data_IF_553707829842
#
_entry.id   IF_553707829842
#
_cell.length_a   1.000
_cell.length_b   1.000
_cell.length_c   1.000
_cell.angle_alpha   90.00
_cell.angle_beta   90.00
_cell.angle_gamma   90.00
#
_symmetry.space_group_name_H-M   'P 1'
#
loop_
_entity.id
_entity.type
_entity.pdbx_description
1 polymer ?
2 water ?
#
# COMPACT_ATOMS: atom_id res chain seq x y z
N UNK A 33 22.35 6.92 5.05
CA UNK A 33 20.96 6.91 4.46
C UNK A 33 20.55 5.54 3.87
N UNK A 34 19.28 5.28 4.02
CA UNK A 34 18.70 4.03 3.69
C UNK A 34 18.29 4.12 2.21
N UNK A 35 18.58 3.10 1.41
CA UNK A 35 18.19 3.07 -0.02
C UNK A 35 16.68 2.91 -0.20
N UNK A 36 16.20 3.54 -1.27
CA UNK A 36 14.84 3.44 -1.74
C UNK A 36 14.52 2.00 -2.01
N UNK A 37 13.27 1.61 -1.84
CA UNK A 37 12.87 0.29 -2.33
C UNK A 37 12.41 0.51 -3.78
N UNK A 38 13.04 -0.15 -4.74
CA UNK A 38 12.71 0.04 -6.12
C UNK A 38 11.48 -0.83 -6.52
N UNK A 39 10.44 -0.20 -7.04
CA UNK A 39 9.17 -0.90 -7.39
C UNK A 39 9.09 -1.33 -8.87
N UNK A 40 10.07 -0.91 -9.65
CA UNK A 40 10.11 -1.19 -11.12
C UNK A 40 8.78 -0.80 -11.74
N UNK A 41 8.22 -1.67 -12.54
CA UNK A 41 6.97 -1.36 -13.24
C UNK A 41 5.78 -1.16 -12.29
N UNK A 42 5.82 -1.79 -11.12
CA UNK A 42 4.75 -1.60 -10.15
C UNK A 42 4.56 -0.19 -9.68
N UNK A 43 5.62 0.64 -9.77
CA UNK A 43 5.51 2.08 -9.47
C UNK A 43 4.42 2.79 -10.29
N UNK A 44 4.11 2.29 -11.45
CA UNK A 44 3.02 2.87 -12.23
C UNK A 44 1.59 2.59 -11.77
N UNK A 45 1.42 1.83 -10.67
CA UNK A 45 0.07 1.45 -10.24
C UNK A 45 -0.26 2.04 -8.92
N UNK A 46 -1.50 2.49 -8.76
CA UNK A 46 -2.02 2.83 -7.43
C UNK A 46 -2.44 1.58 -6.66
N UNK A 47 -2.98 0.60 -7.38
CA UNK A 47 -3.44 -0.67 -6.81
C UNK A 47 -3.04 -1.77 -7.74
N UNK A 48 -2.31 -2.70 -7.19
CA UNK A 48 -1.88 -3.91 -7.89
C UNK A 48 -2.11 -5.09 -6.96
N UNK A 49 -2.96 -6.04 -7.34
CA UNK A 49 -3.10 -7.28 -6.56
C UNK A 49 -2.92 -8.57 -7.39
N UNK A 50 -2.95 -9.71 -6.72
CA UNK A 50 -2.86 -10.96 -7.38
C UNK A 50 -4.18 -11.69 -7.46
N UNK A 51 -5.14 -11.38 -6.60
CA UNK A 51 -6.37 -12.10 -6.66
C UNK A 51 -7.52 -11.13 -6.71
N UNK A 52 -7.27 -9.87 -7.03
CA UNK A 52 -8.40 -8.98 -7.23
C UNK A 52 -8.55 -7.80 -6.39
N UNK A 53 -9.62 -7.11 -6.70
CA UNK A 53 -9.93 -5.88 -6.13
C UNK A 53 -11.38 -5.73 -5.99
N UNK A 54 -11.79 -5.59 -4.76
CA UNK A 54 -13.16 -5.56 -4.36
C UNK A 54 -13.49 -4.15 -3.93
N UNK A 55 -14.74 -3.77 -4.06
CA UNK A 55 -15.09 -2.42 -3.79
C UNK A 55 -16.55 -2.22 -3.45
N UNK A 56 -16.80 -1.33 -2.49
CA UNK A 56 -18.12 -0.85 -2.23
C UNK A 56 -18.19 0.47 -2.92
N UNK A 57 -19.17 0.63 -3.81
CA UNK A 57 -19.25 1.83 -4.66
C UNK A 57 -19.66 2.96 -3.72
N UNK A 58 -19.15 4.20 -3.81
CA UNK A 58 -18.15 4.68 -4.76
C UNK A 58 -16.76 5.01 -4.14
N UNK A 59 -15.71 4.43 -4.70
CA UNK A 59 -14.32 4.84 -4.40
C UNK A 59 -13.84 5.86 -5.44
N UNK A 60 -12.74 6.53 -5.13
CA UNK A 60 -12.03 7.46 -6.06
C UNK A 60 -10.55 7.13 -6.04
N UNK A 61 -10.16 6.36 -7.04
CA UNK A 61 -8.79 6.01 -7.24
C UNK A 61 -8.11 6.83 -8.34
N UNK A 62 -6.97 7.42 -8.00
CA UNK A 62 -6.13 8.17 -8.94
C UNK A 62 -4.83 7.43 -9.19
N UNK A 63 -4.73 6.90 -10.39
CA UNK A 63 -3.57 6.12 -10.85
C UNK A 63 -4.07 4.83 -11.41
N UNK A 64 -3.19 4.05 -12.03
CA UNK A 64 -3.61 2.80 -12.69
C UNK A 64 -3.86 1.66 -11.69
N UNK A 65 -4.69 0.74 -12.11
CA UNK A 65 -5.03 -0.44 -11.30
C UNK A 65 -4.92 -1.69 -12.13
N UNK A 66 -4.54 -2.75 -11.46
CA UNK A 66 -4.33 -4.03 -12.12
C UNK A 66 -4.33 -5.23 -11.19
N UNK A 67 -4.55 -6.39 -11.79
CA UNK A 67 -4.50 -7.66 -11.08
C UNK A 67 -4.04 -8.73 -12.02
N UNK A 68 -3.22 -9.61 -11.51
CA UNK A 68 -2.74 -10.79 -12.24
C UNK A 68 -2.04 -11.78 -11.26
N UNK A 69 -2.09 -13.12 -11.53
CA UNK A 69 -2.54 -13.82 -12.75
C UNK A 69 -4.04 -14.02 -12.83
N UNK A 70 -4.80 -13.59 -11.85
CA UNK A 70 -6.22 -13.78 -11.92
C UNK A 70 -6.96 -13.04 -13.07
N UNK A 71 -8.15 -13.54 -13.46
CA UNK A 71 -8.99 -12.87 -14.47
C UNK A 71 -9.41 -11.48 -14.13
N UNK A 72 -9.43 -10.63 -15.12
CA UNK A 72 -9.93 -9.30 -14.92
C UNK A 72 -11.29 -9.10 -14.39
N UNK A 73 -12.16 -10.10 -14.56
CA UNK A 73 -13.41 -10.20 -13.81
C UNK A 73 -13.24 -10.05 -12.29
N UNK A 74 -12.10 -10.42 -11.74
CA UNK A 74 -11.90 -10.20 -10.26
C UNK A 74 -11.71 -8.72 -9.81
N UNK A 75 -11.65 -7.82 -10.81
CA UNK A 75 -11.60 -6.38 -10.55
C UNK A 75 -12.97 -5.79 -10.56
N UNK A 76 -13.54 -5.53 -9.38
CA UNK A 76 -14.93 -5.05 -9.21
C UNK A 76 -15.09 -3.54 -9.12
N UNK A 77 -14.32 -2.86 -9.93
CA UNK A 77 -14.38 -1.43 -9.98
C UNK A 77 -15.13 -1.09 -11.23
N UNK A 78 -15.91 -0.03 -11.20
CA UNK A 78 -16.42 0.58 -12.40
C UNK A 78 -15.43 1.62 -12.89
N UNK A 79 -15.64 2.04 -14.13
CA UNK A 79 -14.80 2.98 -14.81
C UNK A 79 -14.89 4.38 -14.24
N UNK A 80 -16.03 4.83 -13.77
CA UNK A 80 -16.04 6.15 -13.13
C UNK A 80 -15.30 6.19 -11.77
N UNK A 81 -14.76 5.08 -11.28
CA UNK A 81 -14.05 5.12 -9.98
C UNK A 81 -12.56 5.30 -10.14
N UNK A 82 -12.06 5.10 -11.35
CA UNK A 82 -10.64 5.08 -11.59
C UNK A 82 -10.31 6.22 -12.56
N UNK A 83 -9.42 7.10 -12.15
CA UNK A 83 -8.84 8.08 -13.06
C UNK A 83 -7.47 7.50 -13.40
N UNK A 84 -7.30 6.93 -14.57
CA UNK A 84 -6.08 6.18 -14.93
C UNK A 84 -6.60 5.00 -15.75
N UNK A 85 -5.82 3.94 -15.85
CA UNK A 85 -6.18 2.81 -16.65
C UNK A 85 -6.37 1.59 -15.78
N UNK A 86 -7.30 0.74 -16.18
CA UNK A 86 -7.55 -0.55 -15.52
C UNK A 86 -7.02 -1.57 -16.43
N UNK A 87 -6.07 -2.35 -15.96
CA UNK A 87 -5.46 -3.40 -16.74
C UNK A 87 -5.93 -4.83 -16.36
N UNK A 88 -6.11 -5.71 -17.36
CA UNK A 88 -6.60 -7.07 -17.17
C UNK A 88 -5.71 -7.99 -17.89
N UNK A 89 -5.59 -9.21 -17.38
CA UNK A 89 -4.83 -10.21 -18.06
C UNK A 89 -5.61 -10.77 -19.28
N UNK A 90 -6.88 -10.49 -19.43
CA UNK A 90 -7.72 -11.20 -20.43
C UNK A 90 -8.83 -10.30 -20.85
N UNK A 91 -9.79 -10.92 -21.53
CA UNK A 91 -10.84 -10.22 -22.14
C UNK A 91 -11.88 -9.84 -21.09
N UNK A 92 -11.83 -10.44 -19.91
CA UNK A 92 -12.83 -10.07 -18.86
C UNK A 92 -12.52 -8.78 -18.09
N UNK A 93 -13.54 -8.18 -17.51
CA UNK A 93 -13.38 -7.04 -16.63
C UNK A 93 -14.25 -5.85 -16.96
N UNK A 94 -14.02 -4.73 -16.29
CA UNK A 94 -14.82 -3.52 -16.49
C UNK A 94 -14.68 -3.09 -17.96
N UNK A 95 -15.63 -2.29 -18.41
CA UNK A 95 -15.81 -2.02 -19.86
C UNK A 95 -14.58 -1.32 -20.48
N UNK A 96 -14.04 -0.34 -19.75
CA UNK A 96 -12.85 0.43 -20.16
C UNK A 96 -11.52 -0.29 -20.01
N UNK A 97 -11.50 -1.57 -19.73
CA UNK A 97 -10.23 -2.13 -19.36
C UNK A 97 -9.35 -2.25 -20.56
N UNK A 98 -8.03 -2.33 -20.34
CA UNK A 98 -7.08 -2.62 -21.36
C UNK A 98 -6.56 -3.94 -21.02
N UNK A 99 -6.47 -4.79 -22.02
CA UNK A 99 -5.92 -6.09 -21.79
C UNK A 99 -4.46 -6.03 -22.02
N UNK A 100 -3.61 -6.37 -21.03
CA UNK A 100 -2.15 -6.43 -21.27
C UNK A 100 -1.38 -7.36 -20.30
N UNK A 101 -1.25 -8.60 -20.70
CA UNK A 101 -0.81 -9.61 -19.82
C UNK A 101 0.65 -9.45 -19.53
N UNK A 102 1.49 -9.09 -20.52
CA UNK A 102 2.93 -9.04 -20.29
C UNK A 102 3.30 -7.89 -19.33
N UNK A 103 2.58 -6.76 -19.38
CA UNK A 103 2.90 -5.67 -18.47
C UNK A 103 2.50 -6.02 -17.03
N UNK A 104 1.34 -6.63 -16.85
CA UNK A 104 0.90 -7.08 -15.53
C UNK A 104 1.82 -8.13 -14.93
N UNK A 105 2.30 -9.05 -15.74
CA UNK A 105 3.29 -10.04 -15.29
C UNK A 105 4.59 -9.40 -14.86
N UNK A 106 5.08 -8.45 -15.62
CA UNK A 106 6.26 -7.69 -15.17
C UNK A 106 5.95 -6.90 -13.93
N UNK A 107 4.78 -6.29 -13.88
CA UNK A 107 4.45 -5.49 -12.71
C UNK A 107 4.43 -6.36 -11.47
N UNK A 108 3.75 -7.49 -11.56
CA UNK A 108 3.62 -8.38 -10.40
C UNK A 108 4.93 -9.00 -9.99
N UNK A 109 5.69 -9.46 -10.95
CA UNK A 109 7.08 -9.85 -10.72
C UNK A 109 7.86 -8.74 -9.97
N UNK A 110 7.69 -7.48 -10.34
CA UNK A 110 8.45 -6.39 -9.75
C UNK A 110 8.00 -6.08 -8.34
N UNK A 111 6.71 -6.19 -8.10
CA UNK A 111 6.16 -6.10 -6.76
C UNK A 111 6.76 -7.19 -5.85
N UNK A 112 6.90 -8.41 -6.35
CA UNK A 112 7.50 -9.51 -5.55
C UNK A 112 8.96 -9.20 -5.18
N UNK A 113 9.76 -8.77 -6.16
CA UNK A 113 11.12 -8.33 -5.96
C UNK A 113 11.18 -7.19 -4.96
N UNK A 114 10.23 -6.26 -5.03
CA UNK A 114 10.23 -5.18 -4.08
C UNK A 114 9.92 -5.70 -2.69
N UNK A 115 8.90 -6.54 -2.57
CA UNK A 115 8.54 -7.10 -1.27
C UNK A 115 9.74 -7.81 -0.60
N UNK A 116 10.45 -8.63 -1.36
CA UNK A 116 11.60 -9.38 -0.87
C UNK A 116 12.76 -8.44 -0.56
N UNK A 117 12.97 -7.42 -1.40
CA UNK A 117 13.97 -6.42 -1.09
C UNK A 117 13.69 -5.73 0.24
N UNK A 118 12.46 -5.30 0.45
CA UNK A 118 12.07 -4.65 1.70
C UNK A 118 12.13 -5.53 2.95
N UNK A 119 11.56 -6.73 2.85
CA UNK A 119 11.66 -7.69 3.94
C UNK A 119 13.10 -8.15 4.23
N UNK A 120 14.00 -8.02 3.26
CA UNK A 120 15.34 -8.56 3.35
C UNK A 120 16.30 -7.55 3.95
N UNK A 121 15.89 -6.30 4.19
CA UNK A 121 16.87 -5.30 4.66
C UNK A 121 17.33 -5.68 6.08
N UNK A 122 18.62 -5.42 6.40
CA UNK A 122 19.20 -5.84 7.69
C UNK A 122 19.57 -4.68 8.59
N UNK A 123 19.81 -5.00 9.87
CA UNK A 123 20.27 -3.98 10.85
C UNK A 123 19.25 -2.92 11.07
N UNK A 124 18.12 -3.32 11.58
CA UNK A 124 17.19 -2.25 11.81
C UNK A 124 17.72 -1.21 12.80
N UNK A 125 17.16 -0.03 12.73
CA UNK A 125 17.40 1.02 13.63
C UNK A 125 16.53 0.89 14.85
N UNK A 126 15.30 0.38 14.68
CA UNK A 126 14.43 -0.01 15.74
C UNK A 126 13.85 -1.42 15.62
N UNK A 127 13.62 -2.07 16.78
CA UNK A 127 12.94 -3.34 16.88
C UNK A 127 11.95 -3.30 18.00
N UNK A 128 10.71 -3.57 17.65
CA UNK A 128 9.57 -3.62 18.54
C UNK A 128 9.26 -2.35 19.23
N UNK A 129 9.47 -1.28 18.51
CA UNK A 129 9.12 0.03 18.96
C UNK A 129 7.65 0.10 19.45
N UNK A 130 7.46 0.74 20.62
CA UNK A 130 6.19 0.90 21.31
C UNK A 130 5.51 -0.41 21.76
N UNK A 131 6.27 -1.50 21.69
CA UNK A 131 5.83 -2.83 21.92
C UNK A 131 4.67 -3.18 20.97
N UNK A 132 4.71 -2.72 19.71
CA UNK A 132 3.63 -3.11 18.78
C UNK A 132 2.45 -2.16 18.73
N UNK A 133 2.47 -1.12 19.55
CA UNK A 133 1.48 -0.08 19.52
C UNK A 133 2.18 1.30 19.48
N UNK A 134 1.90 2.12 18.44
CA UNK A 134 2.68 3.35 18.19
C UNK A 134 1.91 4.65 18.14
N UNK A 135 0.74 4.67 18.73
CA UNK A 135 -0.05 5.91 18.74
C UNK A 135 0.77 7.08 19.33
N UNK A 136 0.64 8.28 18.78
CA UNK A 136 1.27 9.48 19.32
C UNK A 136 2.74 9.69 18.93
N UNK A 137 3.41 8.68 18.39
CA UNK A 137 4.81 8.84 18.07
C UNK A 137 5.07 9.74 16.86
N UNK A 138 6.31 10.24 16.81
CA UNK A 138 6.91 10.90 15.69
C UNK A 138 8.06 10.03 15.21
N UNK A 139 7.99 9.49 13.99
CA UNK A 139 8.97 8.50 13.51
C UNK A 139 9.94 9.17 12.63
N UNK A 140 11.23 9.00 12.93
CA UNK A 140 12.29 9.64 12.21
C UNK A 140 12.82 8.60 11.29
N UNK A 141 13.63 9.01 10.30
CA UNK A 141 13.94 8.11 9.19
C UNK A 141 14.69 6.90 9.61
N UNK A 142 14.52 5.80 8.90
CA UNK A 142 15.27 4.61 9.16
C UNK A 142 14.48 3.35 8.89
N UNK A 143 15.04 2.28 9.39
CA UNK A 143 14.57 0.95 9.18
C UNK A 143 14.06 0.48 10.48
N UNK A 144 12.76 0.21 10.48
CA UNK A 144 12.02 -0.25 11.64
C UNK A 144 11.50 -1.64 11.48
N UNK A 145 11.62 -2.44 12.53
CA UNK A 145 11.13 -3.81 12.49
C UNK A 145 10.28 -4.17 13.69
N UNK A 146 9.26 -4.97 13.43
CA UNK A 146 8.32 -5.53 14.42
C UNK A 146 8.16 -7.01 14.18
N UNK A 147 8.26 -7.81 15.25
CA UNK A 147 8.24 -9.26 15.07
C UNK A 147 6.83 -9.79 15.37
N UNK A 148 5.88 -8.90 15.55
CA UNK A 148 4.52 -9.21 15.80
C UNK A 148 3.67 -8.29 14.90
N UNK A 149 2.42 -8.11 15.32
CA UNK A 149 1.45 -7.26 14.67
C UNK A 149 1.69 -5.83 15.13
N UNK A 150 1.55 -4.89 14.21
CA UNK A 150 1.64 -3.47 14.51
C UNK A 150 0.31 -2.83 14.47
N UNK A 151 0.00 -2.15 15.56
CA UNK A 151 -1.17 -1.30 15.73
C UNK A 151 -0.89 0.17 15.81
N UNK A 152 -1.71 0.94 15.12
CA UNK A 152 -1.68 2.37 15.12
C UNK A 152 -3.01 2.94 15.61
N UNK A 153 -3.17 3.06 16.94
CA UNK A 153 -4.48 3.43 17.46
C UNK A 153 -4.74 4.91 17.57
N UNK A 154 -3.72 5.73 17.45
CA UNK A 154 -3.91 7.17 17.46
C UNK A 154 -2.90 7.79 16.52
N UNK A 155 -3.10 9.08 16.25
CA UNK A 155 -2.34 9.80 15.22
C UNK A 155 -0.86 9.70 15.42
N UNK A 156 -0.13 9.62 14.31
CA UNK A 156 1.33 9.63 14.32
C UNK A 156 1.84 10.60 13.30
N UNK A 157 3.12 10.94 13.41
CA UNK A 157 3.75 11.81 12.46
C UNK A 157 4.97 11.08 11.92
N UNK A 158 5.31 11.32 10.67
CA UNK A 158 6.53 10.79 10.06
C UNK A 158 7.26 12.06 9.65
N UNK A 159 8.49 12.21 10.14
CA UNK A 159 9.19 13.50 10.12
C UNK A 159 10.61 13.33 9.68
N UNK A 160 11.04 14.13 8.72
CA UNK A 160 12.37 14.01 8.10
C UNK A 160 12.41 14.84 6.80
N UNK A 161 13.51 14.76 6.08
CA UNK A 161 13.68 15.54 4.84
C UNK A 161 12.98 14.99 3.58
N UNK A 162 13.00 15.78 2.53
CA UNK A 162 12.39 15.39 1.27
C UNK A 162 13.12 14.20 0.67
N UNK A 163 14.30 13.87 1.14
CA UNK A 163 15.03 12.73 0.57
C UNK A 163 15.25 11.57 1.60
N UNK A 164 14.75 11.72 2.81
CA UNK A 164 14.82 10.64 3.83
C UNK A 164 13.85 9.49 3.44
N UNK A 165 14.24 8.28 3.82
CA UNK A 165 13.51 7.06 3.56
C UNK A 165 13.12 6.34 4.86
N UNK A 166 11.93 5.76 4.88
CA UNK A 166 11.42 4.96 6.01
C UNK A 166 10.98 3.65 5.46
N UNK A 167 11.48 2.60 6.07
CA UNK A 167 11.03 1.27 5.77
C UNK A 167 10.55 0.64 7.05
N UNK A 168 9.24 0.36 7.07
CA UNK A 168 8.60 -0.42 8.12
C UNK A 168 8.37 -1.90 7.88
N UNK A 169 9.09 -2.77 8.58
CA UNK A 169 8.98 -4.24 8.44
C UNK A 169 8.12 -4.81 9.53
N UNK A 170 7.00 -5.42 9.15
CA UNK A 170 6.01 -5.88 10.11
C UNK A 170 5.79 -7.36 9.87
N UNK A 171 6.18 -8.19 10.84
CA UNK A 171 6.03 -9.66 10.66
C UNK A 171 4.58 -10.21 10.79
N UNK A 172 3.64 -9.53 11.45
CA UNK A 172 2.25 -9.93 11.49
C UNK A 172 1.34 -9.01 10.67
N UNK A 173 0.20 -8.65 11.22
CA UNK A 173 -0.66 -7.68 10.59
C UNK A 173 -0.29 -6.27 10.89
N UNK A 174 -0.88 -5.37 10.13
CA UNK A 174 -0.83 -3.98 10.38
C UNK A 174 -2.22 -3.44 10.51
N UNK A 175 -2.51 -2.83 11.64
CA UNK A 175 -3.80 -2.23 11.89
C UNK A 175 -3.73 -0.79 12.13
N UNK A 176 -4.69 -0.05 11.56
CA UNK A 176 -4.88 1.33 11.95
C UNK A 176 -6.33 1.57 12.29
N UNK A 177 -6.59 2.23 13.40
CA UNK A 177 -7.96 2.42 13.85
C UNK A 177 -8.67 3.55 13.15
N UNK A 178 -9.98 3.58 13.33
CA UNK A 178 -10.75 4.62 12.71
C UNK A 178 -10.32 6.03 13.07
N UNK A 179 -10.44 6.92 12.09
CA UNK A 179 -10.06 8.32 12.17
C UNK A 179 -8.62 8.59 12.48
N UNK A 180 -7.79 7.58 12.60
CA UNK A 180 -6.36 7.87 12.74
C UNK A 180 -5.80 8.47 11.47
N UNK A 181 -4.94 9.49 11.60
CA UNK A 181 -4.29 10.19 10.49
C UNK A 181 -2.76 10.11 10.65
N UNK A 182 -2.07 9.73 9.59
CA UNK A 182 -0.63 9.86 9.55
C UNK A 182 -0.25 11.19 8.88
N UNK A 183 0.43 12.04 9.63
CA UNK A 183 0.93 13.30 9.15
C UNK A 183 2.38 13.26 8.71
N UNK A 184 2.72 13.94 7.62
CA UNK A 184 4.10 14.02 7.23
C UNK A 184 4.61 15.41 7.65
N UNK A 185 5.84 15.49 8.13
CA UNK A 185 6.42 16.77 8.56
C UNK A 185 7.82 16.83 8.05
N UNK A 186 8.30 18.07 7.91
CA UNK A 186 9.70 18.37 7.60
C UNK A 186 10.10 18.20 6.14
N UNK A 187 9.13 17.98 5.24
CA UNK A 187 9.41 17.70 3.82
C UNK A 187 9.36 16.20 3.48
N UNK A 188 9.10 15.36 4.48
CA UNK A 188 8.96 13.91 4.27
C UNK A 188 7.93 13.61 3.14
N UNK A 189 8.26 12.72 2.22
CA UNK A 189 7.35 12.42 1.12
C UNK A 189 6.81 11.00 1.12
N UNK A 190 5.52 10.86 0.81
CA UNK A 190 4.92 9.53 0.76
C UNK A 190 5.66 8.55 -0.14
N UNK A 191 6.24 9.00 -1.24
CA UNK A 191 6.93 8.07 -2.13
C UNK A 191 8.20 7.48 -1.54
N UNK A 192 8.67 8.05 -0.42
CA UNK A 192 9.83 7.51 0.21
C UNK A 192 9.52 6.71 1.47
N UNK A 193 8.25 6.35 1.63
CA UNK A 193 7.80 5.54 2.73
C UNK A 193 7.33 4.21 2.27
N UNK A 194 7.83 3.15 2.90
CA UNK A 194 7.48 1.78 2.56
C UNK A 194 7.08 0.95 3.73
N UNK A 195 5.92 0.29 3.63
CA UNK A 195 5.41 -0.61 4.66
C UNK A 195 5.33 -2.00 4.09
N UNK A 196 6.17 -2.90 4.60
CA UNK A 196 6.23 -4.30 4.23
C UNK A 196 5.60 -5.10 5.32
N UNK A 197 4.54 -5.84 4.99
CA UNK A 197 3.81 -6.65 6.00
C UNK A 197 3.66 -8.09 5.58
N UNK A 198 4.00 -9.02 6.47
CA UNK A 198 3.85 -10.44 6.18
C UNK A 198 2.37 -10.91 6.28
N UNK A 199 1.57 -10.19 7.03
CA UNK A 199 0.18 -10.48 7.25
C UNK A 199 -0.65 -9.39 6.59
N UNK A 200 -1.94 -9.38 6.87
CA UNK A 200 -2.91 -8.45 6.30
C UNK A 200 -2.87 -7.07 6.92
N UNK A 201 -3.14 -6.07 6.10
CA UNK A 201 -3.34 -4.71 6.52
C UNK A 201 -4.80 -4.37 6.62
N UNK A 202 -5.16 -3.65 7.67
CA UNK A 202 -6.53 -3.17 7.88
C UNK A 202 -6.54 -1.73 8.30
N UNK A 203 -7.08 -0.90 7.42
CA UNK A 203 -7.19 0.52 7.62
C UNK A 203 -8.60 0.89 7.96
N UNK A 204 -8.76 1.44 9.15
CA UNK A 204 -10.07 1.75 9.73
C UNK A 204 -10.80 2.89 9.07
N UNK A 205 -12.11 3.00 9.35
CA UNK A 205 -12.95 3.93 8.64
C UNK A 205 -12.50 5.35 8.94
N UNK A 206 -12.51 6.21 7.93
CA UNK A 206 -12.11 7.61 8.07
C UNK A 206 -10.60 7.79 8.29
N UNK A 207 -9.83 6.72 8.34
CA UNK A 207 -8.42 6.89 8.62
C UNK A 207 -7.72 7.47 7.39
N UNK A 208 -6.54 8.06 7.59
CA UNK A 208 -5.67 8.53 6.50
C UNK A 208 -4.27 8.02 6.62
N UNK A 209 -3.84 7.30 5.59
CA UNK A 209 -2.55 6.60 5.58
C UNK A 209 -1.61 7.25 4.55
N UNK A 210 -0.32 7.20 4.84
CA UNK A 210 0.70 7.64 3.93
C UNK A 210 1.71 6.56 3.69
N UNK A 211 2.07 6.38 2.44
CA UNK A 211 3.12 5.48 2.03
C UNK A 211 2.69 4.30 1.16
N UNK A 212 3.68 3.62 0.57
CA UNK A 212 3.60 2.37 -0.18
C UNK A 212 3.41 1.14 0.70
N UNK A 213 2.39 0.34 0.44
CA UNK A 213 2.14 -0.84 1.21
C UNK A 213 2.44 -2.00 0.35
N UNK A 214 3.38 -2.80 0.80
CA UNK A 214 3.73 -4.07 0.15
C UNK A 214 3.31 -5.20 1.08
N UNK A 215 2.10 -5.69 0.88
CA UNK A 215 1.58 -6.79 1.68
C UNK A 215 1.69 -8.19 1.05
N UNK A 216 2.01 -9.17 1.90
CA UNK A 216 2.15 -10.54 1.45
C UNK A 216 0.77 -11.13 1.39
N UNK A 217 -0.19 -10.55 2.06
CA UNK A 217 -1.57 -10.94 1.88
C UNK A 217 -2.40 -9.71 1.50
N UNK A 218 -3.47 -9.43 2.22
CA UNK A 218 -4.44 -8.49 1.72
C UNK A 218 -4.24 -7.13 2.27
N UNK A 219 -4.89 -6.17 1.65
CA UNK A 219 -5.02 -4.85 2.17
C UNK A 219 -6.46 -4.55 2.11
N UNK A 220 -7.04 -4.21 3.24
CA UNK A 220 -8.43 -3.95 3.45
C UNK A 220 -8.71 -2.63 4.05
N UNK A 221 -9.43 -1.77 3.33
CA UNK A 221 -9.82 -0.46 3.77
C UNK A 221 -11.28 -0.41 4.10
N UNK A 222 -11.61 0.39 5.12
CA UNK A 222 -12.99 0.57 5.56
C UNK A 222 -13.52 1.90 5.14
N UNK A 223 -14.82 2.03 5.32
CA UNK A 223 -15.54 3.23 4.89
C UNK A 223 -14.82 4.58 4.97
N UNK A 224 -14.56 5.14 3.79
CA UNK A 224 -14.12 6.51 3.61
C UNK A 224 -12.70 6.75 4.14
N UNK A 225 -11.96 5.69 4.43
CA UNK A 225 -10.53 5.81 4.68
C UNK A 225 -9.90 6.34 3.41
N UNK A 226 -8.77 7.01 3.54
CA UNK A 226 -7.96 7.36 2.43
C UNK A 226 -6.51 6.95 2.54
N UNK A 227 -5.89 6.86 1.39
CA UNK A 227 -4.48 6.64 1.34
C UNK A 227 -3.76 7.46 0.26
N UNK A 228 -2.65 8.05 0.63
CA UNK A 228 -1.74 8.59 -0.31
C UNK A 228 -0.55 7.69 -0.37
N UNK A 229 -0.53 6.84 -1.37
CA UNK A 229 0.40 5.72 -1.44
C UNK A 229 -0.04 4.71 -2.49
N UNK A 230 0.61 3.55 -2.50
CA UNK A 230 0.29 2.48 -3.40
C UNK A 230 -0.15 1.29 -2.55
N UNK A 231 -1.13 0.53 -3.02
CA UNK A 231 -1.54 -0.71 -2.37
C UNK A 231 -1.11 -1.87 -3.23
N UNK A 232 -0.05 -2.54 -2.83
CA UNK A 232 0.47 -3.68 -3.52
C UNK A 232 0.29 -4.96 -2.69
N UNK A 233 -0.71 -5.74 -3.07
CA UNK A 233 -1.04 -6.93 -2.32
C UNK A 233 -0.81 -8.21 -3.08
N UNK A 234 -0.24 -9.19 -2.40
CA UNK A 234 -0.06 -10.46 -3.00
C UNK A 234 -1.29 -11.36 -2.98
N UNK A 235 -2.33 -11.00 -2.26
CA UNK A 235 -3.65 -11.55 -2.46
C UNK A 235 -4.55 -10.40 -2.98
N UNK A 236 -5.57 -10.01 -2.23
CA UNK A 236 -6.53 -8.98 -2.64
C UNK A 236 -6.51 -7.66 -1.91
N UNK A 237 -7.13 -6.67 -2.56
CA UNK A 237 -7.34 -5.37 -2.01
C UNK A 237 -8.76 -5.20 -1.93
N UNK A 238 -9.25 -4.78 -0.77
CA UNK A 238 -10.68 -4.61 -0.60
C UNK A 238 -10.88 -3.22 -0.22
N UNK A 239 -11.91 -2.59 -0.78
CA UNK A 239 -12.19 -1.18 -0.55
C UNK A 239 -13.64 -0.91 -0.15
N UNK A 240 -13.89 0.14 0.62
CA UNK A 240 -15.21 0.56 0.90
C UNK A 240 -15.24 2.05 0.78
N UNK A 241 -15.69 2.57 -0.38
CA UNK A 241 -15.77 4.03 -0.59
C UNK A 241 -14.47 4.79 -0.22
N UNK A 242 -13.34 4.33 -0.72
CA UNK A 242 -12.09 4.94 -0.32
C UNK A 242 -11.58 5.96 -1.32
N UNK A 243 -10.73 6.84 -0.86
CA UNK A 243 -9.93 7.67 -1.74
C UNK A 243 -8.51 7.11 -1.78
N UNK A 244 -8.02 6.78 -2.96
CA UNK A 244 -6.65 6.21 -3.15
C UNK A 244 -5.90 7.05 -4.18
N UNK A 245 -4.81 7.68 -3.78
CA UNK A 245 -3.99 8.51 -4.69
C UNK A 245 -2.52 8.05 -4.73
N UNK A 246 -1.98 7.91 -5.93
CA UNK A 246 -0.60 7.54 -6.09
C UNK A 246 0.28 8.72 -5.62
N UNK A 247 1.33 8.43 -4.89
CA UNK A 247 2.15 9.54 -4.38
C UNK A 247 2.79 10.36 -5.50
N UNK A 248 2.73 11.68 -5.42
CA UNK A 248 3.56 12.54 -6.28
C UNK A 248 4.79 12.94 -5.45
#
# INVERSE_FOLDING_TARGET
SLSVANSTYETTALNSQKSSTDQPNSGSKSGQTLDLVNLGVAANFAILSKTGITDVYKSAITGDVGASPITGAAILLKCDEVTGTIFSVDAAGPACKITDASRLTTAVGDMQIAYDNAAGRLNPDFLNLGAGTIGGKTLTPGLYKWTSTLNIPTDITISGSSTDVWIFQVAGNLNMSSAVRITLAGGAQAKNIFWQTAGAVTLGSTSHFEGNILSQTGINMKTAASINGRMMAQTAVTLQMNTVTIPQ
#
